data_IF_349945870124
#
_entry.id   IF_349945870124
#
_cell.length_a   1.000
_cell.length_b   1.000
_cell.length_c   1.000
_cell.angle_alpha   90.00
_cell.angle_beta   90.00
_cell.angle_gamma   90.00
#
_symmetry.space_group_name_H-M   'P 1'
#
loop_
_entity.id
_entity.type
_entity.pdbx_description
1 polymer ?
#
# COMPACT_ATOMS: atom_id res chain seq x y z
N UNK A 1 -12.36 5.51 -31.81
CA UNK A 1 -11.67 5.36 -30.52
C UNK A 1 -11.05 3.78 -30.97
N UNK A 2 -10.02 4.05 -31.12
CA UNK A 2 -9.04 2.36 -31.73
C UNK A 2 -8.71 1.61 -31.12
N UNK A 3 -9.18 0.55 -30.83
CA UNK A 3 -8.98 -0.62 -30.02
C UNK A 3 -6.87 -0.68 -29.68
N UNK A 4 -6.99 -0.65 -29.02
CA UNK A 4 -5.38 -1.26 -28.56
C UNK A 4 -5.83 -2.11 -28.70
N UNK A 5 -4.46 -2.90 -29.69
CA UNK A 5 -4.02 -4.50 -30.31
C UNK A 5 -3.10 -4.97 -28.97
N UNK A 6 -3.96 -6.30 -28.33
CA UNK A 6 -3.63 -6.79 -27.06
C UNK A 6 -2.19 -7.41 -27.61
N UNK A 7 -1.03 -7.05 -27.28
CA UNK A 7 0.22 -7.69 -27.29
C UNK A 7 0.04 -8.68 -26.59
N UNK A 8 0.39 -10.50 -27.12
CA UNK A 8 0.27 -11.04 -25.94
C UNK A 8 1.57 -11.08 -25.52
N UNK A 9 1.54 -11.59 -23.90
CA UNK A 9 3.21 -11.95 -23.44
C UNK A 9 4.10 -12.33 -23.90
N UNK A 10 4.03 -13.38 -24.84
CA UNK A 10 4.79 -14.24 -25.78
C UNK A 10 5.42 -13.18 -26.72
N UNK A 11 4.33 -12.74 -27.72
CA UNK A 11 4.80 -11.48 -28.13
C UNK A 11 5.94 -10.27 -27.84
N UNK A 12 5.69 -9.83 -26.51
CA UNK A 12 5.90 -8.65 -25.80
C UNK A 12 6.98 -8.93 -25.49
N UNK A 13 7.68 -10.36 -24.80
CA UNK A 13 9.03 -10.66 -24.49
C UNK A 13 9.75 -12.15 -25.52
N UNK A 14 9.17 -11.89 -26.45
CA UNK A 14 9.93 -12.27 -27.42
C UNK A 14 9.98 -13.94 -27.67
N UNK A 15 9.42 -14.50 -26.68
CA UNK A 15 9.05 -15.85 -25.77
C UNK A 15 10.07 -16.57 -25.23
N UNK A 16 10.89 -14.97 -24.76
CA UNK A 16 12.12 -15.18 -23.56
C UNK A 16 11.65 -15.65 -22.25
N UNK A 17 11.30 -16.69 -21.60
CA UNK A 17 11.33 -17.14 -20.59
C UNK A 17 12.84 -16.63 -19.50
N UNK A 18 13.14 -16.11 -18.63
CA UNK A 18 14.06 -16.08 -17.61
C UNK A 18 13.82 -17.09 -15.95
N UNK A 19 15.35 -17.52 -15.53
CA UNK A 19 14.88 -18.09 -14.62
C UNK A 19 14.34 -17.21 -13.42
N UNK A 20 13.05 -17.20 -12.81
CA UNK A 20 12.72 -15.78 -11.47
C UNK A 20 13.83 -16.33 -10.47
N UNK A 21 13.79 -14.80 -10.56
CA UNK A 21 14.77 -14.63 -9.10
C UNK A 21 14.42 -14.52 -7.56
N UNK A 22 14.84 -15.54 -7.17
CA UNK A 22 14.63 -15.54 -5.44
C UNK A 22 13.84 -14.28 -5.12
N UNK A 23 12.77 -13.95 -4.03
CA UNK A 23 12.39 -13.48 -3.78
C UNK A 23 13.33 -12.78 -2.67
N UNK A 24 13.77 -11.50 -3.18
CA UNK A 24 14.54 -10.77 -2.26
C UNK A 24 14.21 -10.58 -1.03
N UNK A 25 14.23 -10.83 0.30
CA UNK A 25 13.65 -10.04 1.06
C UNK A 25 14.21 -9.33 1.60
N UNK A 26 12.93 -8.02 1.99
CA UNK A 26 13.38 -6.75 1.96
C UNK A 26 13.07 -7.13 3.61
N UNK A 27 14.16 -6.34 3.89
CA UNK A 27 14.32 -6.05 5.41
C UNK A 27 12.61 -5.43 5.87
N UNK A 28 11.55 -6.19 6.73
CA UNK A 28 10.81 -5.97 7.36
C UNK A 28 10.71 -5.01 7.57
N UNK A 29 10.41 -3.74 7.45
CA UNK A 29 9.94 -2.42 8.13
C UNK A 29 10.19 -2.69 9.74
N UNK A 30 10.77 -2.58 10.73
CA UNK A 30 11.20 -2.30 11.86
C UNK A 30 9.21 -1.94 12.76
N UNK A 31 8.99 -2.78 13.35
CA UNK A 31 7.68 -2.56 13.85
C UNK A 31 7.80 -1.11 15.15
N UNK A 32 6.85 0.05 14.23
CA UNK A 32 6.62 0.55 15.53
C UNK A 32 6.32 0.50 16.34
N UNK A 33 7.06 0.82 18.34
CA UNK A 33 6.34 0.54 19.28
C UNK A 33 5.65 1.46 20.03
N UNK A 34 5.19 2.54 19.35
CA UNK A 34 4.77 3.72 19.86
C UNK A 34 3.52 3.24 20.00
N UNK A 35 2.77 3.36 21.45
CA UNK A 35 1.25 3.15 21.59
C UNK A 35 0.23 3.86 21.08
N UNK A 36 -0.56 3.27 20.44
CA UNK A 36 -1.45 3.65 19.30
C UNK A 36 -1.21 3.96 18.15
N UNK A 37 0.09 3.61 17.78
CA UNK A 37 0.26 3.90 16.56
C UNK A 37 -0.34 2.90 15.37
N UNK A 38 -0.84 3.90 14.50
CA UNK A 38 -1.64 2.78 13.65
C UNK A 38 -3.70 2.23 14.24
N UNK A 39 -3.51 3.19 14.68
CA UNK A 39 -5.05 2.71 15.32
C UNK A 39 -6.28 3.68 14.49
N UNK A 40 -7.43 3.04 14.75
CA UNK A 40 -8.69 3.47 14.11
C UNK A 40 -8.84 4.97 14.37
N UNK A 41 -9.14 6.26 12.71
CA UNK A 41 -9.48 7.37 13.67
C UNK A 41 -11.30 7.13 13.41
N UNK A 42 -11.42 6.84 14.76
CA UNK A 42 -13.02 6.55 15.01
C UNK A 42 -13.88 8.20 15.06
N UNK A 43 -13.43 9.26 14.30
CA UNK A 43 -14.09 10.69 14.65
C UNK A 43 -13.64 11.27 15.39
N UNK A 44 -12.57 10.98 16.55
CA UNK A 44 -11.99 11.31 17.12
C UNK A 44 -11.06 12.71 17.06
N UNK A 45 -10.40 13.80 17.52
CA UNK A 45 -9.46 14.74 17.22
C UNK A 45 -8.40 13.98 17.07
N UNK A 46 -7.41 14.49 16.13
CA UNK A 46 -6.09 13.84 15.75
C UNK A 46 -4.90 14.47 16.64
N UNK A 47 -4.41 13.64 17.45
CA UNK A 47 -3.45 14.09 18.36
C UNK A 47 -2.56 15.00 17.74
N UNK A 48 -1.56 16.11 18.75
CA UNK A 48 -0.73 16.73 18.18
C UNK A 48 0.35 16.35 17.66
N UNK A 49 0.84 16.66 16.33
CA UNK A 49 1.96 15.62 16.10
C UNK A 49 1.78 14.09 14.89
N UNK A 50 0.33 14.00 15.22
CA UNK A 50 -0.41 12.55 15.00
C UNK A 50 -0.52 12.80 13.03
N UNK A 51 -0.37 12.16 12.21
CA UNK A 51 -1.44 11.81 10.81
C UNK A 51 -2.72 11.04 10.73
N UNK A 52 -3.04 11.56 10.10
CA UNK A 52 -4.28 10.29 9.67
C UNK A 52 -3.97 10.35 8.26
N UNK A 53 -4.57 9.02 8.10
CA UNK A 53 -4.69 8.40 6.49
C UNK A 53 -5.61 7.73 5.99
N UNK A 54 -6.72 8.59 5.54
CA UNK A 54 -7.50 8.08 4.33
C UNK A 54 -7.25 8.28 2.87
N UNK A 55 -7.97 6.78 2.74
CA UNK A 55 -7.57 5.87 1.00
C UNK A 55 -8.44 5.84 0.53
N UNK A 56 -9.27 7.06 -0.25
CA UNK A 56 -10.20 7.00 -1.33
C UNK A 56 -10.49 5.18 -2.43
N UNK A 57 -11.50 4.65 -1.92
CA UNK A 57 -11.26 3.29 -2.66
C UNK A 57 -10.79 2.05 -2.39
N UNK A 58 -10.06 1.94 -1.14
CA UNK A 58 -9.71 1.28 0.01
C UNK A 58 -10.91 0.82 0.60
N UNK A 59 -10.42 -0.75 1.13
CA UNK A 59 -10.89 -1.53 2.11
C UNK A 59 -10.83 -1.11 3.41
N UNK A 60 -9.41 -0.77 3.51
CA UNK A 60 -8.83 -0.39 5.04
C UNK A 60 -9.43 1.35 5.60
N UNK A 61 -10.52 1.38 6.93
CA UNK A 61 -10.56 2.32 7.47
C UNK A 61 -9.53 3.72 7.61
N UNK A 62 -10.04 4.48 7.62
CA UNK A 62 -8.95 5.36 8.17
C UNK A 62 -8.31 5.30 9.51
N UNK A 63 -7.07 5.46 9.60
CA UNK A 63 -6.48 5.52 10.68
C UNK A 63 -5.01 6.82 11.00
N UNK A 64 -4.95 6.58 12.35
CA UNK A 64 -3.47 7.87 13.14
C UNK A 64 -2.92 7.00 13.20
N UNK A 65 -1.42 7.84 12.90
CA UNK A 65 -0.26 7.19 13.20
C UNK A 65 0.75 8.13 13.52
N UNK A 66 1.55 8.13 14.14
CA UNK A 66 2.75 8.81 15.21
C UNK A 66 3.47 9.70 14.71
N UNK A 67 3.84 9.03 13.11
CA UNK A 67 4.82 9.84 12.53
C UNK A 67 4.54 9.78 10.60
N UNK A 68 5.03 10.73 10.20
CA UNK A 68 4.77 10.85 8.78
C UNK A 68 5.54 9.78 8.23
N UNK A 69 6.20 8.94 8.21
CA UNK A 69 6.50 7.80 7.97
C UNK A 69 5.85 6.28 8.01
N UNK A 70 5.49 6.63 9.56
CA UNK A 70 4.37 5.57 9.99
C UNK A 70 2.83 5.87 8.79
N UNK A 71 2.69 6.83 8.27
CA UNK A 71 1.60 7.11 8.11
C UNK A 71 1.37 6.75 6.37
N UNK A 72 2.85 7.06 5.48
CA UNK A 72 3.92 6.24 4.56
C UNK A 72 3.07 4.91 4.25
N UNK A 73 3.90 4.60 4.92
CA UNK A 73 3.82 3.05 4.99
C UNK A 73 2.28 2.17 5.51
N UNK A 74 1.53 2.69 5.80
CA UNK A 74 0.04 2.63 6.53
C UNK A 74 -0.91 2.79 4.76
N UNK A 75 -0.20 4.12 3.83
CA UNK A 75 -0.88 4.75 2.66
C UNK A 75 -0.67 3.01 2.22
N UNK A 76 0.59 2.87 1.87
CA UNK A 76 0.79 2.33 0.67
C UNK A 76 0.11 1.01 1.02
N UNK A 77 0.09 0.26 2.19
CA UNK A 77 -0.33 -0.70 2.76
C UNK A 77 -1.95 -1.05 2.21
N UNK A 78 -2.79 0.35 2.41
CA UNK A 78 -4.52 0.55 1.76
C UNK A 78 -4.40 0.72 0.78
N UNK A 79 -3.59 1.59 -0.26
CA UNK A 79 -3.53 1.02 -1.79
C UNK A 79 -2.80 0.01 -2.26
N UNK A 80 -2.89 -1.13 -1.31
CA UNK A 80 -2.50 -3.06 -1.84
C UNK A 80 -4.20 -3.36 -1.49
N UNK A 81 -4.84 -2.80 -0.89
CA UNK A 81 -6.05 -3.25 -0.29
C UNK A 81 -7.23 -2.97 -1.12
N UNK A 82 -7.71 -2.81 -2.47
CA UNK A 82 -8.78 -2.16 -2.96
C UNK A 82 -10.05 -2.66 -2.62
N UNK A 83 -11.01 -1.73 -2.20
CA UNK A 83 -12.22 -2.12 -2.19
C UNK A 83 -12.88 -2.56 -3.18
N UNK A 84 -13.32 -4.27 -2.37
CA UNK A 84 -14.34 -4.88 -3.07
C UNK A 84 -15.49 -4.47 -3.69
N UNK A 85 -15.65 -4.57 -4.93
CA UNK A 85 -16.99 -3.69 -5.73
C UNK A 85 -17.75 -4.98 -5.52
#
# INVERSE_FOLDING_TARGET
MAARKKTTPKEWNKGKVGASRPAAGAPVVERCTVDGCGRLAEGAALAEGWHRTDVPASSEPPRDWCSAWCAAVGRALADLRPARR
#
